data_IF_809411823407
#
_entry.id   IF_809411823407
#
_cell.length_a   1.000
_cell.length_b   1.000
_cell.length_c   1.000
_cell.angle_alpha   90.00
_cell.angle_beta   90.00
_cell.angle_gamma   90.00
#
_symmetry.space_group_name_H-M   'P 1'
#
loop_
_entity.id
_entity.type
_entity.pdbx_description
1 polymer ?
#
# COMPACT_ATOMS: atom_id res chain seq x y z
N UNK A 1 -6.94 28.61 -49.87
CA UNK A 1 -8.58 27.94 -49.02
C UNK A 1 -7.85 26.34 -48.80
N UNK A 2 -6.42 25.68 -49.30
CA UNK A 2 -5.90 24.24 -49.03
C UNK A 2 -5.27 24.73 -47.53
N UNK A 3 -4.46 25.98 -47.36
CA UNK A 3 -3.47 26.18 -46.54
C UNK A 3 -3.82 26.33 -45.09
N UNK A 4 -4.96 27.10 -45.28
CA UNK A 4 -6.10 27.46 -44.15
C UNK A 4 -6.84 26.16 -43.21
N UNK A 5 -6.44 25.26 -44.43
CA UNK A 5 -7.44 23.76 -43.55
C UNK A 5 -6.00 23.03 -43.24
N UNK A 6 -4.89 22.94 -43.41
CA UNK A 6 -3.87 22.50 -42.91
C UNK A 6 -2.89 22.84 -41.67
N UNK A 7 -3.21 24.30 -41.64
CA UNK A 7 -3.02 24.98 -40.66
C UNK A 7 -4.04 24.75 -39.39
N UNK A 8 -4.91 24.67 -39.35
CA UNK A 8 -6.50 24.41 -38.34
C UNK A 8 -5.90 23.22 -37.99
N UNK A 9 -5.54 21.63 -39.02
CA UNK A 9 -5.46 20.46 -38.31
C UNK A 9 -4.75 20.01 -37.67
N UNK A 10 -3.37 21.07 -37.91
CA UNK A 10 -2.52 21.09 -37.07
C UNK A 10 -2.42 22.13 -35.85
N UNK A 11 -3.20 23.11 -35.41
CA UNK A 11 -3.82 23.23 -34.45
C UNK A 11 -4.57 22.62 -33.65
N UNK A 12 -5.33 21.77 -34.14
CA UNK A 12 -5.90 20.72 -33.78
C UNK A 12 -5.69 19.57 -32.73
N UNK A 13 -4.33 18.97 -33.88
CA UNK A 13 -3.83 18.10 -33.19
C UNK A 13 -2.90 18.23 -31.99
N UNK A 14 -2.16 19.60 -31.88
CA UNK A 14 -1.56 20.10 -30.82
C UNK A 14 -2.05 20.24 -29.28
N UNK A 15 -3.70 20.93 -29.77
CA UNK A 15 -4.42 20.71 -28.52
C UNK A 15 -4.31 19.31 -28.42
N UNK A 16 -4.89 18.22 -28.96
CA UNK A 16 -5.07 16.78 -28.71
C UNK A 16 -4.05 16.38 -27.54
N UNK A 17 -2.70 16.74 -28.28
CA UNK A 17 -1.66 16.27 -27.23
C UNK A 17 -1.38 16.95 -26.17
N UNK A 18 -1.76 18.15 -26.28
CA UNK A 18 -1.68 18.78 -24.61
C UNK A 18 -2.86 18.49 -23.68
N UNK A 19 -3.78 18.13 -24.36
CA UNK A 19 -4.68 17.66 -23.54
C UNK A 19 -4.42 16.25 -22.77
N UNK A 20 -3.70 15.44 -23.18
CA UNK A 20 -3.27 13.52 -23.03
C UNK A 20 -2.37 14.21 -21.62
N UNK A 21 -1.86 15.22 -21.73
CA UNK A 21 -0.80 15.84 -20.64
C UNK A 21 -0.83 16.15 -19.31
N UNK A 22 -2.62 16.36 -19.18
CA UNK A 22 -2.87 16.91 -17.88
C UNK A 22 -3.80 15.67 -17.41
N UNK A 23 -4.35 14.54 -17.87
CA UNK A 23 -4.87 13.54 -16.90
C UNK A 23 -4.20 12.51 -16.59
N UNK A 24 -2.75 12.44 -16.19
CA UNK A 24 -2.28 11.50 -15.77
C UNK A 24 -2.06 12.07 -14.32
N UNK A 25 -3.11 11.95 -13.43
CA UNK A 25 -3.36 12.41 -12.14
C UNK A 25 -3.23 10.72 -11.79
N UNK A 26 -2.34 10.58 -11.09
CA UNK A 26 -2.39 9.02 -10.39
C UNK A 26 -3.42 8.48 -9.86
N UNK A 27 -4.27 7.04 -10.25
CA UNK A 27 -5.52 6.88 -9.79
C UNK A 27 -5.34 6.49 -8.19
N UNK A 28 -5.98 6.82 -6.93
CA UNK A 28 -6.11 6.80 -5.66
C UNK A 28 -5.81 5.09 -6.15
N UNK A 29 -4.82 4.91 -4.88
CA UNK A 29 -4.74 3.55 -4.33
C UNK A 29 -4.32 3.54 -2.68
N UNK A 30 -4.78 1.99 -2.05
CA UNK A 30 -4.52 1.72 -0.84
C UNK A 30 -3.09 0.79 -1.25
N UNK A 31 -2.15 1.13 -1.19
CA UNK A 31 -0.97 0.26 -0.71
C UNK A 31 -0.39 -0.78 0.11
N UNK A 32 -0.55 -2.26 -0.19
CA UNK A 32 -0.76 -2.74 1.14
C UNK A 32 0.39 -3.46 0.85
N UNK A 33 1.44 -3.55 1.82
CA UNK A 33 2.95 -4.21 1.94
C UNK A 33 3.15 -4.92 3.26
N UNK A 34 3.46 -6.22 3.33
CA UNK A 34 3.85 -6.67 4.01
C UNK A 34 5.41 -6.02 4.70
N UNK A 35 5.48 -6.24 5.79
CA UNK A 35 6.48 -5.94 6.67
C UNK A 35 7.70 -6.65 7.46
N UNK A 36 6.80 -7.49 8.24
CA UNK A 36 7.97 -8.55 9.35
C UNK A 36 6.83 -9.43 9.50
N UNK A 37 7.43 -10.31 9.82
CA UNK A 37 7.01 -11.59 10.36
C UNK A 37 7.06 -11.63 11.71
N UNK A 38 6.46 -12.13 13.40
CA UNK A 38 7.02 -12.61 14.48
C UNK A 38 6.30 -14.14 14.84
N UNK A 39 7.02 -14.74 15.52
CA UNK A 39 6.72 -15.72 16.68
C UNK A 39 6.05 -15.12 17.63
N UNK A 40 4.61 -15.13 18.31
CA UNK A 40 3.39 -14.63 19.20
C UNK A 40 3.70 -15.61 20.20
N UNK A 41 4.05 -16.63 20.25
CA UNK A 41 4.47 -17.57 21.28
C UNK A 41 3.00 -18.64 21.58
N UNK A 42 3.58 -19.73 22.37
CA UNK A 42 2.15 -20.31 22.04
C UNK A 42 2.27 -21.21 20.90
N UNK A 43 3.18 -21.54 20.04
CA UNK A 43 3.41 -21.59 18.58
C UNK A 43 2.59 -20.45 17.60
N UNK A 44 1.61 -19.62 18.16
CA UNK A 44 1.48 -18.56 16.95
C UNK A 44 2.31 -17.22 16.64
N UNK A 45 1.72 -17.24 15.54
CA UNK A 45 2.52 -16.15 14.45
C UNK A 45 2.31 -14.93 14.09
N UNK A 46 2.26 -13.55 13.98
CA UNK A 46 2.15 -12.68 13.96
C UNK A 46 2.30 -11.72 12.53
N UNK A 47 1.71 -11.46 11.73
CA UNK A 47 2.41 -10.48 10.28
C UNK A 47 2.45 -9.38 10.34
N UNK A 48 2.58 -8.15 10.11
CA UNK A 48 2.81 -6.87 10.40
C UNK A 48 2.35 -6.65 8.93
N UNK A 49 1.93 -5.81 8.61
CA UNK A 49 1.40 -4.91 7.16
C UNK A 49 1.08 -3.47 7.68
N UNK A 50 1.85 -2.51 6.65
CA UNK A 50 1.86 -1.18 6.52
C UNK A 50 0.62 -0.88 4.82
N UNK A 51 -0.37 -0.24 5.35
CA UNK A 51 -0.97 0.45 4.77
C UNK A 51 -0.91 1.91 4.81
N UNK A 52 -1.06 2.37 2.66
CA UNK A 52 -0.81 4.02 2.57
C UNK A 52 -1.73 4.10 1.55
N UNK A 53 -2.70 5.04 2.00
CA UNK A 53 -3.76 5.42 0.72
C UNK A 53 -2.51 6.78 -0.14
N UNK A 54 -2.15 6.27 -1.13
CA UNK A 54 -1.20 7.41 -2.13
C UNK A 54 -2.12 7.89 -3.16
N UNK A 55 -2.03 9.33 -3.25
CA UNK A 55 -2.67 9.61 -4.93
C UNK A 55 -3.99 10.29 -4.40
N UNK A 56 -4.34 10.29 -3.82
CA UNK A 56 -5.79 10.88 -2.92
C UNK A 56 -5.76 11.98 -2.26
N UNK A 57 -6.87 13.10 -2.72
CA UNK A 57 -7.26 14.29 -2.62
C UNK A 57 -8.28 14.04 -1.08
N UNK A 58 -8.90 12.59 -1.43
CA UNK A 58 -9.90 12.53 0.00
C UNK A 58 -9.33 11.63 0.68
N UNK A 59 -9.94 11.45 2.01
CA UNK A 59 -10.09 10.08 2.61
C UNK A 59 -10.41 8.98 2.55
N UNK A 60 -10.11 7.67 3.04
CA UNK A 60 -10.46 6.59 2.95
C UNK A 60 -10.72 5.62 4.12
N UNK A 61 -12.35 5.20 4.17
CA UNK A 61 -12.89 4.65 5.69
C UNK A 61 -13.42 3.37 5.33
N UNK A 62 -13.74 2.57 7.02
CA UNK A 62 -13.89 1.28 6.85
C UNK A 62 -13.47 -0.33 5.78
N UNK A 63 -12.06 -0.06 6.01
CA UNK A 63 -11.13 -0.65 5.25
C UNK A 63 -11.21 -1.65 5.66
N UNK A 64 -11.59 -3.20 4.73
CA UNK A 64 -11.52 -4.25 5.24
C UNK A 64 -10.81 -5.18 4.21
N UNK A 65 -9.76 -6.14 4.64
CA UNK A 65 -8.98 -6.69 3.67
C UNK A 65 -8.78 -7.97 4.43
N UNK A 66 -9.32 -9.02 3.46
CA UNK A 66 -9.19 -10.71 3.67
C UNK A 66 -8.15 -11.21 3.22
N UNK A 67 -7.16 -11.39 4.56
CA UNK A 67 -5.89 -11.93 4.43
C UNK A 67 -5.85 -13.18 4.58
N UNK A 68 -4.96 -14.23 3.15
CA UNK A 68 -5.30 -16.08 3.34
C UNK A 68 -3.36 -15.67 3.51
N UNK A 69 -3.54 -16.18 4.61
CA UNK A 69 -1.45 -17.26 4.45
C UNK A 69 -1.67 -18.77 4.55
N UNK A 70 -1.24 -19.04 2.89
CA UNK A 70 -1.36 -19.71 2.57
C UNK A 70 0.60 -20.53 2.07
N UNK A 71 0.75 -21.96 2.51
CA UNK A 71 2.18 -22.84 3.01
C UNK A 71 2.16 -23.09 1.63
N UNK A 72 3.57 -24.09 1.24
CA UNK A 72 3.63 -24.78 0.24
C UNK A 72 2.92 -26.17 0.20
N UNK A 73 1.89 -26.48 1.18
CA UNK A 73 1.36 -27.63 1.57
C UNK A 73 0.01 -27.19 1.10
N UNK A 74 -0.64 -26.40 0.84
CA UNK A 74 -1.96 -26.57 0.65
C UNK A 74 -2.59 -25.65 1.62
N UNK A 75 -1.78 -25.66 2.89
CA UNK A 75 -2.60 -25.18 4.21
C UNK A 75 -2.92 -23.93 4.29
N UNK A 76 -3.99 -23.04 4.31
CA UNK A 76 -4.26 -21.96 4.94
C UNK A 76 -4.96 -21.41 5.89
N UNK A 77 -4.76 -20.11 6.37
CA UNK A 77 -5.36 -19.41 7.02
C UNK A 77 -5.87 -18.03 6.61
N UNK A 78 -7.29 -17.65 7.03
CA UNK A 78 -7.68 -16.64 6.49
C UNK A 78 -8.13 -15.52 7.50
N UNK A 79 -8.01 -14.49 7.31
CA UNK A 79 -7.87 -13.30 8.53
C UNK A 79 -8.71 -12.00 7.88
N UNK A 80 -10.06 -11.37 8.32
CA UNK A 80 -10.19 -9.95 7.95
C UNK A 80 -8.83 -8.77 9.20
N UNK A 81 -8.29 -8.27 8.14
CA UNK A 81 -7.51 -6.75 8.63
C UNK A 81 -9.22 -5.74 8.59
N UNK A 82 -8.91 -4.43 9.36
CA UNK A 82 -10.10 -3.83 9.81
C UNK A 82 -9.23 -2.87 9.69
N UNK A 83 -9.22 -1.40 8.76
CA UNK A 83 -8.58 0.17 9.14
C UNK A 83 -9.76 0.88 9.13
N UNK A 84 -9.86 1.90 10.17
CA UNK A 84 -11.10 2.40 10.29
C UNK A 84 -11.10 3.43 9.20
N UNK A 85 -9.72 4.12 9.06
CA UNK A 85 -9.80 5.33 8.52
C UNK A 85 -8.34 5.85 7.66
N UNK A 86 -7.95 5.98 6.40
CA UNK A 86 -6.89 6.61 6.09
C UNK A 86 -6.41 7.89 5.11
N UNK A 87 -5.41 9.10 5.91
CA UNK A 87 -5.77 10.68 4.89
C UNK A 87 -6.72 11.13 5.52
N UNK A 88 -6.71 11.45 6.36
CA UNK A 88 -7.24 12.76 7.03
C UNK A 88 -6.17 14.17 6.96
N UNK A 89 -5.12 13.82 7.40
CA UNK A 89 -4.61 14.35 6.96
C UNK A 89 -2.74 14.19 6.79
N UNK A 90 -1.86 14.04 6.92
CA UNK A 90 -0.53 13.90 5.81
C UNK A 90 0.06 12.88 6.84
N UNK A 91 -0.56 13.05 8.57
CA UNK A 91 0.11 12.18 9.41
C UNK A 91 -0.60 11.16 9.36
N UNK A 92 -1.72 10.91 8.94
CA UNK A 92 -2.94 9.33 9.09
C UNK A 92 -3.01 9.01 7.43
N UNK A 93 -2.13 9.05 6.60
CA UNK A 93 -2.13 8.77 5.18
C UNK A 93 -1.68 7.26 4.91
N UNK A 94 -0.97 6.91 6.33
CA UNK A 94 -0.47 5.42 6.53
C UNK A 94 -0.49 4.64 8.08
N UNK A 95 -0.81 3.52 7.88
CA UNK A 95 -1.28 2.83 8.67
C UNK A 95 -0.27 1.07 9.04
N UNK A 96 -0.03 0.84 10.42
CA UNK A 96 0.00 -0.49 10.47
C UNK A 96 -1.18 -1.24 10.81
N UNK A 97 -1.32 -2.27 10.59
CA UNK A 97 -2.03 -3.41 11.44
C UNK A 97 -1.16 -4.58 11.27
N UNK A 98 -1.49 -5.69 12.64
CA UNK A 98 -1.09 -6.95 12.65
C UNK A 98 -2.28 -7.64 12.73
N UNK A 99 -1.61 -8.92 11.72
CA UNK A 99 -2.78 -9.88 11.49
C UNK A 99 -1.94 -11.05 12.39
N UNK A 100 -2.57 -11.93 13.84
CA UNK A 100 -2.41 -12.27 14.44
C UNK A 100 -3.20 -14.68 13.83
N UNK A 101 -2.45 -15.22 13.82
CA UNK A 101 -2.53 -16.72 13.72
C UNK A 101 -2.55 -17.66 14.79
N UNK A 102 -3.35 -18.45 15.18
CA UNK A 102 -3.41 -19.08 16.26
C UNK A 102 -2.07 -20.44 16.02
N UNK A 103 -1.58 -20.06 15.08
CA UNK A 103 -0.43 -21.34 14.26
C UNK A 103 0.72 -20.56 13.57
N UNK A 104 1.67 -20.80 13.63
CA UNK A 104 3.08 -20.70 12.44
C UNK A 104 2.85 -21.34 11.41
N UNK A 105 2.37 -21.18 9.79
CA UNK A 105 2.53 -21.65 8.33
C UNK A 105 4.28 -22.63 8.52
N UNK A 106 4.46 -23.37 8.30
CA UNK A 106 5.91 -23.98 7.83
C UNK A 106 6.09 -23.32 6.13
N UNK A 107 7.46 -23.02 6.53
CA UNK A 107 7.96 -23.25 5.08
C UNK A 107 7.83 -21.54 5.14
N UNK A 108 7.63 -21.17 3.82
CA UNK A 108 7.77 -19.81 3.19
C UNK A 108 6.26 -19.88 2.62
N UNK A 109 5.76 -18.76 3.91
CA UNK A 109 3.96 -18.91 3.12
C UNK A 109 3.45 -17.97 2.26
N UNK A 110 2.86 -18.00 1.50
CA UNK A 110 2.48 -16.60 0.50
C UNK A 110 1.47 -16.08 1.02
N UNK A 111 1.25 -14.73 0.75
CA UNK A 111 0.51 -13.63 0.90
C UNK A 111 -0.71 -13.40 0.28
N UNK A 112 -2.20 -13.72 0.01
CA UNK A 112 -2.92 -13.55 -0.99
C UNK A 112 -4.37 -12.72 -0.49
N UNK A 113 -4.51 -11.87 -1.03
CA UNK A 113 -5.50 -11.20 -0.66
C UNK A 113 -6.63 -11.30 -1.69
N UNK A 114 -7.87 -11.67 -1.04
CA UNK A 114 -9.14 -12.89 -1.62
C UNK A 114 -10.22 -11.49 -1.45
N UNK A 115 -9.92 -10.50 -0.80
CA UNK A 115 -11.69 -9.58 -0.50
C UNK A 115 -11.00 -8.22 -0.14
N UNK A 116 -10.89 -7.18 -0.92
CA UNK A 116 -10.65 -5.84 -0.01
C UNK A 116 -11.41 -4.61 -0.57
N UNK A 117 -11.90 -4.09 0.48
CA UNK A 117 -13.08 -3.05 -0.09
C UNK A 117 -12.85 -1.79 1.35
N UNK A 118 -13.82 -0.89 0.72
CA UNK A 118 -13.23 0.26 1.40
C UNK A 118 -14.55 1.19 1.25
N UNK A 119 -14.91 2.62 1.70
CA UNK A 119 -15.82 3.45 1.55
C UNK A 119 -14.46 4.91 1.13
N UNK A 120 -14.72 5.55 -0.15
CA UNK A 120 -14.37 6.70 -0.69
C UNK A 120 -15.15 7.50 -1.23
N UNK A 121 -14.93 8.38 -0.74
CA UNK A 121 -16.30 10.00 -1.52
C UNK A 121 -17.66 9.34 -1.25
N UNK A 122 -17.60 8.60 0.15
CA UNK A 122 -18.83 8.19 0.51
C UNK A 122 -19.58 6.91 -0.01
N UNK A 123 -18.99 6.09 -1.12
CA UNK A 123 -19.05 5.17 -1.47
C UNK A 123 -18.37 4.24 -1.20
N UNK A 124 -18.92 2.87 -1.31
CA UNK A 124 -18.42 1.46 -1.07
C UNK A 124 -17.47 1.10 -2.52
N UNK A 125 -16.50 0.51 -2.48
CA UNK A 125 -15.65 0.43 -3.47
C UNK A 125 -15.21 -0.96 -3.11
N UNK A 126 -14.93 -1.90 -3.83
CA UNK A 126 -14.32 -2.70 -4.30
C UNK A 126 -12.60 -2.83 -4.60
N UNK A 127 -11.43 -2.38 -3.64
CA UNK A 127 -10.27 -2.64 -4.50
C UNK A 127 -9.35 -3.06 -4.73
N UNK A 128 -9.80 -4.98 -4.82
CA UNK A 128 -8.96 -5.86 -5.92
C UNK A 128 -10.08 -5.27 -7.27
N UNK A 129 -11.18 -5.14 -7.45
CA UNK A 129 -11.85 -4.93 -8.52
C UNK A 129 -11.85 -3.62 -9.58
N UNK A 130 -11.28 -2.80 -8.78
CA UNK A 130 -11.55 -1.06 -9.52
C UNK A 130 -9.70 -1.20 -9.79
N UNK A 131 -9.19 -2.39 -8.82
CA UNK A 131 -7.57 -1.86 -9.33
C UNK A 131 -6.69 -1.08 -8.43
N UNK A 132 -7.59 -0.74 -7.05
CA UNK A 132 -6.86 0.24 -6.30
C UNK A 132 -6.22 -0.05 -5.28
N UNK A 133 -6.13 -1.55 -4.49
CA UNK A 133 -5.37 -2.03 -4.48
C UNK A 133 -3.91 -1.89 -5.44
N UNK A 134 -3.04 -2.13 -4.26
CA UNK A 134 -1.25 -2.58 -4.82
C UNK A 134 -0.85 -2.84 -3.76
N UNK A 135 -0.38 -4.12 -4.34
CA UNK A 135 1.06 -4.25 -3.64
C UNK A 135 2.32 -3.59 -3.37
N UNK A 136 2.81 -3.61 -2.05
CA UNK A 136 3.58 -2.71 -2.28
C UNK A 136 5.23 -3.80 -1.51
N UNK A 137 6.09 -2.86 -1.70
CA UNK A 137 7.41 -3.75 -1.84
C UNK A 137 8.19 -2.47 -0.35
N UNK A 138 8.04 -2.70 1.24
CA UNK A 138 9.04 -2.55 1.76
C UNK A 138 10.67 -2.45 1.43
N UNK A 139 11.34 -1.40 0.99
CA UNK A 139 12.49 -1.45 1.55
C UNK A 139 13.38 -1.59 2.77
N UNK A 140 14.22 -2.52 3.30
CA UNK A 140 14.65 -2.52 4.39
C UNK A 140 16.05 -2.30 4.16
N UNK A 141 16.60 -1.27 5.03
CA UNK A 141 17.57 -0.68 5.30
C UNK A 141 18.30 -0.80 6.23
N UNK A 142 19.90 -1.75 6.38
CA UNK A 142 19.98 -2.01 7.85
C UNK A 142 20.75 -0.64 8.05
N UNK A 143 20.22 -0.68 9.99
CA UNK A 143 20.70 0.05 10.85
C UNK A 143 21.84 -0.12 11.65
N UNK A 144 22.91 0.43 11.52
CA UNK A 144 23.92 0.35 12.60
C UNK A 144 23.75 1.33 14.01
N UNK A 145 23.90 0.89 15.03
CA UNK A 145 24.23 2.12 16.23
C UNK A 145 25.78 2.65 15.99
N UNK A 146 26.25 3.76 16.14
CA UNK A 146 27.98 4.17 16.22
C UNK A 146 28.18 4.06 17.79
N UNK A 147 29.30 3.99 18.19
CA UNK A 147 29.43 4.13 19.42
C UNK A 147 30.29 5.78 19.43
N UNK A 148 29.27 6.87 20.39
CA UNK A 148 29.63 7.86 20.87
C UNK A 148 31.61 8.32 20.66
N UNK A 149 31.40 9.40 19.63
CA UNK A 149 32.90 9.91 19.81
C UNK A 149 33.32 10.49 21.01
N UNK A 150 34.31 9.92 21.68
CA UNK A 150 35.07 10.46 22.43
C UNK A 150 35.85 11.31 21.92
N UNK A 151 35.88 12.71 22.74
CA UNK A 151 37.06 13.76 22.26
C UNK A 151 38.12 13.48 23.02
N UNK A 152 39.10 13.66 22.36
CA UNK A 152 40.45 13.25 22.94
C UNK A 152 40.51 14.06 24.70
N UNK A 153 40.60 13.70 25.09
CA UNK A 153 40.64 13.97 26.97
C UNK A 153 40.16 13.96 28.04
N UNK A 154 38.58 13.18 27.54
CA UNK A 154 37.93 12.42 28.86
C UNK A 154 38.47 11.59 29.29
N UNK A 155 38.84 11.48 30.39
CA UNK A 155 39.33 10.43 31.34
C UNK A 155 38.16 10.02 32.26
N UNK A 156 38.18 8.37 32.67
CA UNK A 156 37.13 8.31 33.53
C UNK A 156 36.46 8.89 35.04
#
# INVERSE_FOLDING_TARGET
MRDLARAFLRLIAALAMGLVSLAAQAQPSLLFSHVQHFYAGGGGCAERFWLEWENAAAKITDIEVQVELRSESDEALSQMLRVARLGTTTADRASEVLLETPRCLSGRPSIVVRQASATAGGRRIDLLQSGQLRAGQTKRYPVSIGTPRRRPGELR
#
